data_IF_649944686966
#
_entry.id   IF_649944686966
#
_cell.length_a   1.000
_cell.length_b   1.000
_cell.length_c   1.000
_cell.angle_alpha   90.00
_cell.angle_beta   90.00
_cell.angle_gamma   90.00
#
_symmetry.space_group_name_H-M   'P 1'
#
loop_
_entity.id
_entity.type
_entity.pdbx_description
1 polymer ?
#
# COMPACT_ATOMS: atom_id res chain seq x y z
N UNK A 1 -12.63 -8.36 -0.18
CA UNK A 1 -12.49 -6.97 0.99
C UNK A 1 -13.14 -6.07 -0.79
N UNK A 2 -13.02 -5.05 -0.48
CA UNK A 2 -13.41 -3.74 -0.98
C UNK A 2 -12.80 -3.14 -1.37
N UNK A 3 -12.66 -2.34 -2.65
CA UNK A 3 -11.33 -1.67 -2.94
C UNK A 3 -11.44 -0.33 -1.80
N UNK A 4 -12.36 0.32 -1.56
CA UNK A 4 -12.60 1.07 -1.09
C UNK A 4 -11.85 0.89 0.87
N UNK A 5 -12.02 -0.12 1.42
CA UNK A 5 -11.92 -0.78 2.64
C UNK A 5 -10.00 -0.77 2.51
N UNK A 6 -9.74 -1.35 1.50
CA UNK A 6 -8.34 -1.63 1.06
C UNK A 6 -7.55 -0.18 1.55
N UNK A 7 -7.85 0.86 0.51
CA UNK A 7 -7.61 2.12 0.37
C UNK A 7 -7.50 3.02 1.87
N UNK A 8 -8.57 2.59 2.31
CA UNK A 8 -8.73 3.19 3.89
C UNK A 8 -7.64 2.52 5.00
N UNK A 9 -7.22 1.02 4.79
CA UNK A 9 -6.55 0.47 5.98
C UNK A 9 -5.12 1.06 4.87
N UNK A 10 -4.38 1.46 3.76
CA UNK A 10 -3.51 1.92 3.71
C UNK A 10 -3.06 3.10 3.81
N UNK A 11 -4.17 4.02 4.15
CA UNK A 11 -4.53 5.73 4.30
C UNK A 11 -4.25 5.29 6.15
N UNK A 12 -4.69 4.57 6.81
CA UNK A 12 -4.58 3.98 8.38
C UNK A 12 -3.09 4.09 8.53
N UNK A 13 -2.38 2.99 7.56
CA UNK A 13 -0.77 2.86 7.76
C UNK A 13 -0.07 3.67 7.58
N UNK A 14 -0.32 4.80 6.70
CA UNK A 14 0.28 5.69 5.87
C UNK A 14 0.65 6.48 7.22
N UNK A 15 -0.28 6.78 7.69
CA UNK A 15 -1.04 7.88 9.14
C UNK A 15 -0.06 7.85 10.23
N UNK A 16 -0.32 6.24 10.30
CA UNK A 16 0.37 5.87 11.82
C UNK A 16 1.84 5.58 11.70
N UNK A 17 2.44 4.70 10.55
CA UNK A 17 3.74 4.50 10.91
C UNK A 17 4.83 5.48 9.54
N UNK A 18 4.31 6.32 9.26
CA UNK A 18 4.71 7.73 7.80
C UNK A 18 4.95 8.77 8.44
N UNK A 19 4.02 9.19 9.17
CA UNK A 19 3.13 10.23 9.71
C UNK A 19 2.72 11.50 8.55
N UNK A 20 1.85 10.26 7.41
CA UNK A 20 0.85 10.77 6.32
C UNK A 20 -0.05 11.32 7.11
N UNK A 21 0.12 12.92 6.81
CA UNK A 21 -1.89 13.49 6.93
C UNK A 21 -2.32 13.92 5.78
N UNK A 22 -2.08 13.56 4.37
CA UNK A 22 -2.73 13.63 3.33
C UNK A 22 -3.86 13.09 3.32
N UNK A 23 -4.55 12.94 2.04
CA UNK A 23 -5.52 12.31 1.24
C UNK A 23 -4.94 11.19 0.75
N UNK A 24 -5.13 10.10 0.15
CA UNK A 24 -4.58 9.02 -0.38
C UNK A 24 -5.99 8.43 -1.36
N UNK A 25 -5.56 8.72 -2.65
CA UNK A 25 -6.14 8.16 -3.94
C UNK A 25 -5.58 7.40 -4.80
N UNK A 26 -6.24 6.61 -5.63
CA UNK A 26 -6.13 5.31 -6.66
C UNK A 26 -4.64 6.00 -7.08
N UNK A 27 -4.68 7.52 -8.06
CA UNK A 27 -4.12 7.63 -9.16
C UNK A 27 -2.86 8.32 -7.90
N UNK A 28 -2.72 8.47 -6.96
CA UNK A 28 -1.58 8.62 -6.26
C UNK A 28 -0.33 8.35 -6.69
N UNK A 29 0.86 8.36 -7.09
CA UNK A 29 2.12 8.05 -7.06
C UNK A 29 2.52 7.69 -6.32
N UNK A 30 3.50 6.61 -5.80
CA UNK A 30 3.46 5.73 -4.56
C UNK A 30 5.01 6.73 -3.92
N UNK A 31 5.92 7.11 -5.31
CA UNK A 31 6.96 8.05 -4.83
C UNK A 31 6.73 9.61 -4.74
N UNK A 32 6.61 10.13 -5.91
CA UNK A 32 6.17 11.01 -6.19
C UNK A 32 5.33 11.79 -5.21
N UNK A 33 4.10 11.61 -5.13
CA UNK A 33 3.33 12.20 -4.48
C UNK A 33 2.72 11.91 -2.85
N UNK A 34 3.39 10.67 -2.65
CA UNK A 34 3.72 10.31 -1.29
C UNK A 34 4.90 10.41 -0.28
N UNK A 35 5.93 10.92 -1.47
CA UNK A 35 6.84 11.43 -0.60
C UNK A 35 7.68 10.03 -0.12
N UNK A 36 7.52 9.01 -0.80
CA UNK A 36 8.32 7.70 -0.20
C UNK A 36 9.04 7.34 -0.60
N UNK A 37 10.08 7.79 0.55
CA UNK A 37 11.55 7.01 0.03
C UNK A 37 11.64 5.58 0.18
N UNK A 38 13.15 5.01 0.05
CA UNK A 38 13.42 3.41 -0.01
C UNK A 38 13.20 3.15 1.37
N UNK A 39 12.93 3.67 2.81
CA UNK A 39 12.83 3.21 3.93
C UNK A 39 11.74 3.30 3.86
N UNK A 40 11.13 4.36 3.71
CA UNK A 40 9.68 4.82 4.29
C UNK A 40 8.42 3.55 3.03
N UNK A 41 8.81 3.18 1.86
CA UNK A 41 8.49 2.38 1.35
C UNK A 41 8.56 0.61 1.61
N UNK A 42 9.86 0.73 2.44
CA UNK A 42 9.92 -0.90 3.07
C UNK A 42 9.12 -0.82 4.51
N UNK A 43 9.04 0.33 4.95
CA UNK A 43 8.07 0.55 6.30
C UNK A 43 6.69 -0.18 5.86
N UNK A 44 6.41 0.81 4.51
CA UNK A 44 4.62 0.86 4.50
C UNK A 44 4.57 -0.88 3.59
N UNK A 45 5.80 -1.16 2.88
CA UNK A 45 5.04 -2.74 2.59
C UNK A 45 5.01 -3.27 3.83
N UNK A 46 5.80 -3.66 4.99
CA UNK A 46 5.74 -4.47 5.70
C UNK A 46 4.33 -4.36 6.97
N UNK A 47 4.28 -3.05 7.23
CA UNK A 47 3.28 -2.48 7.74
C UNK A 47 2.10 -2.99 7.19
N UNK A 48 1.70 -2.97 5.77
CA UNK A 48 0.50 -3.56 4.94
C UNK A 48 0.00 -5.29 5.20
N UNK A 49 1.94 -5.80 4.85
CA UNK A 49 1.41 -7.29 5.00
C UNK A 49 0.98 -7.85 6.78
N UNK A 50 1.47 -6.86 7.53
CA UNK A 50 0.77 -7.12 9.21
C UNK A 50 -0.28 -6.52 9.14
N UNK A 51 -1.06 -5.56 8.51
CA UNK A 51 -2.49 -4.81 8.65
C UNK A 51 -3.16 -6.11 8.02
N UNK A 52 -2.79 -6.48 6.87
CA UNK A 52 -3.51 -7.26 5.77
C UNK A 52 -3.34 -8.92 6.34
N UNK A 53 -2.49 -9.42 6.47
CA UNK A 53 -2.08 -10.43 7.09
C UNK A 53 -2.08 -11.28 5.53
N UNK A 54 -1.13 -10.37 4.99
CA UNK A 54 -0.34 -10.85 3.29
C UNK A 54 0.89 -10.88 3.40
N UNK A 55 1.38 -11.51 1.92
CA UNK A 55 3.21 -11.10 1.96
C UNK A 55 3.12 -10.72 0.44
N UNK A 56 4.08 -9.16 0.79
CA UNK A 56 4.22 -8.24 -0.61
C UNK A 56 4.99 -9.13 -1.45
N UNK A 57 6.43 -9.46 -0.67
CA UNK A 57 7.88 -10.43 -1.42
C UNK A 57 7.38 -11.60 -2.15
N UNK A 58 6.98 -11.62 -3.71
CA UNK A 58 7.27 -12.32 -4.36
C UNK A 58 7.49 -11.65 -5.47
N UNK A 59 8.85 -11.90 -6.29
CA UNK A 59 9.32 -11.66 -7.47
C UNK A 59 7.92 -11.28 -8.12
N UNK A 60 6.93 -10.62 -8.32
CA UNK A 60 6.43 -9.62 -9.00
C UNK A 60 6.75 -7.93 -8.79
N UNK A 61 7.43 -7.83 -9.15
CA UNK A 61 8.17 -6.73 -10.34
C UNK A 61 7.34 -6.23 -11.34
N UNK A 62 5.91 -6.17 -10.60
CA UNK A 62 4.86 -5.27 -11.54
C UNK A 62 5.31 -4.53 -10.84
N UNK A 63 5.81 -2.76 -11.86
CA UNK A 63 6.49 -2.05 -11.27
C UNK A 63 5.05 -0.91 -10.54
N UNK A 64 5.31 -1.00 -9.04
CA UNK A 64 4.17 -0.22 -8.39
C UNK A 64 4.30 0.96 -7.98
N UNK A 65 3.66 1.71 -9.19
CA UNK A 65 3.77 2.95 -9.32
C UNK A 65 2.41 3.86 -8.54
N UNK A 66 1.61 3.61 -8.90
CA UNK A 66 0.27 4.16 -7.98
C UNK A 66 0.42 3.27 -6.93
N UNK A 67 -0.89 3.80 -6.11
CA UNK A 67 -1.60 3.72 -4.69
C UNK A 67 -2.91 2.26 -5.61
N UNK A 68 -3.43 3.10 -6.77
CA UNK A 68 -4.31 1.84 -7.44
C UNK A 68 -3.85 0.37 -7.25
N UNK A 69 -2.57 0.60 -7.58
CA UNK A 69 -1.52 -0.54 -8.16
C UNK A 69 -1.44 -1.83 -7.15
N UNK A 70 -1.25 -0.79 -5.61
CA UNK A 70 -0.82 -1.47 -4.52
C UNK A 70 -2.65 -1.58 -4.28
N UNK A 71 -3.23 -1.05 -3.97
CA UNK A 71 -4.82 -1.64 -3.76
C UNK A 71 -4.93 -3.23 -4.35
N UNK A 72 -5.31 -2.98 -5.60
CA UNK A 72 -5.42 -4.28 -6.62
C UNK A 72 -4.11 -5.40 -6.22
N UNK A 73 -3.18 -5.30 -5.81
CA UNK A 73 -1.76 -6.03 -5.41
C UNK A 73 -2.39 -6.91 -4.03
N UNK A 74 -3.15 -5.68 -3.42
CA UNK A 74 -3.83 -6.60 -1.74
C UNK A 74 -5.05 -7.53 -2.09
N UNK A 75 -5.71 -6.76 -2.70
CA UNK A 75 -7.08 -7.28 -3.02
C UNK A 75 -6.63 -8.75 -3.46
N UNK A 76 -5.70 -8.63 -4.75
CA UNK A 76 -5.30 -10.05 -5.35
C UNK A 76 -5.13 -11.01 -4.15
N UNK A 77 -3.99 -11.03 -3.46
CA UNK A 77 -3.25 -11.48 -2.36
C UNK A 77 -4.48 -11.98 -1.28
N UNK A 78 -5.75 -10.97 -0.94
CA UNK A 78 -6.50 -11.21 -0.48
C UNK A 78 -7.37 -12.41 -0.45
N UNK A 79 -7.63 -12.28 -2.09
CA UNK A 79 -8.89 -13.04 -2.54
C UNK A 79 -8.35 -14.81 -2.88
N UNK A 80 -6.88 -14.76 -2.88
CA UNK A 80 -6.31 -16.14 -3.00
C UNK A 80 -5.55 -16.91 -1.04
N UNK A 81 -6.17 -15.96 0.29
CA UNK A 81 -5.73 -16.63 1.19
C UNK A 81 -7.31 -17.21 1.78
#
# INVERSE_FOLDING_TARGET
MTAEAVLAGIAEVAREHLDWQGPIRREMLLVEDLELDSLRLFTLAAELENHFRIHLYEDEEGELSTVGDLVDLIRSKLGRA
#
